data_IF_269785216102
#
_entry.id   IF_269785216102
#
_cell.length_a   1.000
_cell.length_b   1.000
_cell.length_c   1.000
_cell.angle_alpha   90.00
_cell.angle_beta   90.00
_cell.angle_gamma   90.00
#
_symmetry.space_group_name_H-M   'P 1'
#
loop_
_entity.id
_entity.type
_entity.pdbx_description
1 polymer ?
#
# COMPACT_ATOMS: atom_id res chain seq x y z
N UNK A 1 27.11 16.94 -1.75
CA UNK A 1 26.24 16.26 -2.47
C UNK A 1 26.60 17.02 -3.65
N UNK A 2 27.40 18.14 -3.86
CA UNK A 2 27.42 19.09 -4.77
C UNK A 2 28.27 18.68 -6.16
N UNK A 3 29.16 17.61 -5.69
CA UNK A 3 29.78 16.77 -6.52
C UNK A 3 28.67 15.90 -7.57
N UNK A 4 27.36 15.61 -7.53
CA UNK A 4 26.76 15.13 -8.14
C UNK A 4 25.71 16.04 -9.12
N UNK A 5 25.56 17.03 -8.71
CA UNK A 5 24.77 18.35 -9.24
C UNK A 5 24.54 18.24 -10.47
N UNK A 6 25.50 18.02 -11.26
CA UNK A 6 25.60 18.18 -12.89
C UNK A 6 25.80 16.89 -13.27
N UNK A 7 25.54 15.79 -12.90
CA UNK A 7 25.03 14.58 -13.30
C UNK A 7 23.73 14.02 -13.27
N UNK A 8 23.19 13.53 -15.04
CA UNK A 8 22.13 13.26 -15.43
C UNK A 8 21.11 12.47 -14.56
N UNK A 9 19.93 13.03 -14.35
CA UNK A 9 19.21 12.38 -13.33
C UNK A 9 17.73 10.98 -14.01
N UNK A 10 17.14 9.85 -13.13
CA UNK A 10 16.41 9.35 -14.35
C UNK A 10 15.06 10.06 -13.65
N UNK A 11 14.25 10.72 -14.94
CA UNK A 11 13.12 11.47 -14.49
C UNK A 11 12.10 10.62 -15.26
N UNK A 12 10.85 10.81 -14.48
CA UNK A 12 9.44 10.00 -15.07
C UNK A 12 9.05 11.02 -15.87
N UNK A 13 8.70 10.34 -16.87
CA UNK A 13 8.05 10.99 -18.22
C UNK A 13 6.52 10.89 -17.56
N UNK A 14 5.16 11.45 -17.79
CA UNK A 14 3.89 11.18 -17.64
C UNK A 14 3.42 9.81 -18.21
N UNK A 15 3.86 9.72 -19.71
CA UNK A 15 3.37 7.99 -20.22
C UNK A 15 3.91 7.19 -19.04
N UNK A 16 4.57 7.17 -18.38
CA UNK A 16 5.05 6.24 -17.43
C UNK A 16 4.11 5.90 -16.33
N UNK A 17 2.88 7.06 -16.10
CA UNK A 17 2.16 6.85 -15.11
C UNK A 17 0.96 5.68 -15.75
N UNK A 18 0.95 5.60 -17.10
CA UNK A 18 0.33 4.51 -17.90
C UNK A 18 1.35 2.89 -17.80
N UNK A 19 2.39 2.87 -18.16
CA UNK A 19 3.24 1.94 -18.24
C UNK A 19 3.16 0.81 -16.55
N UNK A 20 3.21 1.72 -16.08
CA UNK A 20 2.90 1.39 -14.40
C UNK A 20 1.29 0.88 -14.15
N UNK A 21 0.36 1.33 -14.79
CA UNK A 21 -0.78 0.56 -14.58
C UNK A 21 -1.20 -0.44 -14.97
N UNK A 22 -0.54 -1.10 -16.19
CA UNK A 22 -0.81 -2.15 -16.84
C UNK A 22 -0.15 -3.35 -16.21
N UNK A 23 0.30 -2.98 -14.60
CA UNK A 23 0.72 -4.40 -13.63
C UNK A 23 -0.16 -4.82 -13.26
N UNK A 24 -1.87 -4.53 -13.66
CA UNK A 24 -3.02 -4.94 -12.94
C UNK A 24 -3.66 -5.38 -14.19
N UNK A 25 -3.54 -6.43 -13.81
CA UNK A 25 -4.15 -7.61 -15.19
C UNK A 25 -6.22 -7.20 -14.56
N UNK A 26 -6.14 -8.11 -12.97
CA UNK A 26 -7.20 -7.82 -12.38
C UNK A 26 -7.17 -6.70 -11.81
N UNK A 27 -8.78 -5.63 -11.95
CA UNK A 27 -9.56 -4.85 -11.69
C UNK A 27 -8.93 -4.50 -10.27
N UNK A 28 -9.74 -5.65 -9.25
CA UNK A 28 -9.88 -5.56 -8.44
C UNK A 28 -8.76 -5.64 -7.45
N UNK A 29 -7.50 -6.50 -7.98
CA UNK A 29 -6.28 -6.02 -7.42
C UNK A 29 -5.61 -4.53 -7.46
N UNK A 30 -6.28 -3.32 -8.28
CA UNK A 30 -5.77 -2.57 -8.52
C UNK A 30 -7.08 -1.90 -7.38
N UNK A 31 -7.68 -2.19 -6.88
CA UNK A 31 -8.71 -1.57 -6.39
C UNK A 31 -8.15 -1.99 -4.58
N UNK A 32 -7.34 -3.28 -4.39
CA UNK A 32 -6.90 -3.64 -2.96
C UNK A 32 -5.53 -3.36 -2.87
N UNK A 33 -5.18 -2.27 -3.88
CA UNK A 33 -3.45 -2.41 -3.28
C UNK A 33 -3.87 -0.88 -2.42
N UNK A 34 -5.20 -0.19 -2.43
CA UNK A 34 -5.62 0.98 -1.97
C UNK A 34 -6.00 0.45 -0.27
N UNK A 35 -7.16 -0.39 -0.50
CA UNK A 35 -7.43 -1.11 0.84
C UNK A 35 -6.38 -1.70 2.13
N UNK A 36 -4.81 -1.70 0.90
CA UNK A 36 -4.08 -2.50 1.89
C UNK A 36 -3.28 -1.24 2.43
N UNK A 37 -3.56 0.04 1.81
CA UNK A 37 -2.84 0.99 2.31
C UNK A 37 -3.40 1.52 3.47
N UNK A 38 -4.75 1.77 3.64
CA UNK A 38 -5.53 1.84 4.73
C UNK A 38 -5.04 1.11 5.98
N UNK A 39 -5.10 -0.17 5.40
CA UNK A 39 -5.10 -1.35 6.45
C UNK A 39 -3.39 -1.07 7.14
N UNK A 40 -2.55 -0.95 6.59
CA UNK A 40 -1.03 -0.08 6.76
C UNK A 40 -1.19 1.02 7.85
N UNK A 41 -2.08 1.64 7.43
CA UNK A 41 -2.26 2.82 7.88
C UNK A 41 -3.03 3.25 9.63
N UNK A 42 -2.78 1.70 10.25
CA UNK A 42 -3.75 0.98 11.09
C UNK A 42 -5.19 1.72 11.13
N UNK A 43 -5.81 1.26 10.38
CA UNK A 43 -7.28 2.21 10.04
C UNK A 43 -8.05 0.96 10.31
N UNK A 44 -8.91 1.15 11.13
CA UNK A 44 -10.09 0.36 12.02
C UNK A 44 -11.58 0.01 10.91
N UNK A 45 -11.84 1.45 10.13
CA UNK A 45 -12.74 1.59 9.48
C UNK A 45 -12.20 1.71 7.92
N UNK A 46 -12.91 1.46 6.61
CA UNK A 46 -12.21 1.42 5.78
C UNK A 46 -14.41 1.90 4.72
N UNK A 47 -14.38 3.08 4.20
CA UNK A 47 -15.21 3.51 3.63
C UNK A 47 -15.29 3.39 2.11
N UNK A 48 -15.65 2.41 1.12
CA UNK A 48 -15.48 2.84 -0.03
C UNK A 48 -17.08 2.78 -0.73
N UNK A 49 -16.85 3.98 -1.44
CA UNK A 49 -18.40 4.04 -2.26
C UNK A 49 -18.32 4.83 -3.11
N UNK A 50 -19.38 5.11 -3.85
CA UNK A 50 -19.14 5.81 -5.60
C UNK A 50 -20.47 7.43 -5.07
N UNK A 51 -19.66 8.32 -5.53
CA UNK A 51 -20.63 9.42 -5.88
C UNK A 51 -20.62 9.90 -7.53
N UNK A 52 -22.04 9.70 -7.56
CA UNK A 52 -22.43 10.11 -9.04
C UNK A 52 -22.51 11.84 -9.10
N UNK A 53 -21.69 11.56 -10.69
CA UNK A 53 -21.23 12.75 -11.07
C UNK A 53 -20.92 12.75 -12.83
N UNK A 54 -21.96 13.23 -13.43
CA UNK A 54 -22.11 13.27 -15.07
C UNK A 54 -21.07 14.46 -15.70
N UNK A 55 -20.41 15.23 -14.89
CA UNK A 55 -19.29 15.96 -15.16
C UNK A 55 -17.92 15.04 -15.91
N UNK A 56 -17.95 14.07 -15.11
CA UNK A 56 -16.63 13.35 -15.21
C UNK A 56 -16.91 11.67 -15.73
N UNK A 57 -15.65 11.29 -16.85
CA UNK A 57 -15.63 10.56 -17.64
C UNK A 57 -16.63 9.13 -16.64
N UNK A 58 -17.10 8.60 -17.11
CA UNK A 58 -17.52 7.43 -16.11
C UNK A 58 -18.64 7.42 -15.52
N UNK A 59 -19.27 8.79 -15.45
CA UNK A 59 -20.45 9.31 -14.40
C UNK A 59 -20.28 9.20 -13.03
N UNK A 60 -19.27 8.53 -12.46
CA UNK A 60 -18.90 8.93 -11.38
C UNK A 60 -17.33 9.18 -10.44
N UNK A 61 -17.27 9.12 -9.41
CA UNK A 61 -16.04 9.37 -8.62
C UNK A 61 -15.77 7.89 -7.42
N UNK A 62 -15.05 7.46 -7.66
CA UNK A 62 -15.32 6.05 -6.67
C UNK A 62 -13.85 6.70 -5.51
N UNK A 63 -14.42 6.61 -4.43
CA UNK A 63 -13.96 7.09 -2.91
C UNK A 63 -13.63 5.85 -2.08
N UNK A 64 -12.19 6.06 -1.39
CA UNK A 64 -11.85 5.14 -0.19
C UNK A 64 -11.98 6.17 0.70
N UNK A 65 -12.42 5.92 1.94
CA UNK A 65 -12.11 6.71 3.03
C UNK A 65 -11.63 5.97 4.67
N UNK A 66 -10.49 6.16 4.87
CA UNK A 66 -10.32 5.76 5.94
C UNK A 66 -9.80 6.46 7.21
N UNK A 67 -10.24 5.75 8.15
CA UNK A 67 -9.90 6.50 10.13
C UNK A 67 -8.22 5.98 9.82
N UNK A 68 -7.05 5.75 9.20
CA UNK A 68 -5.74 5.57 9.93
C UNK A 68 -5.20 6.79 10.58
N UNK A 69 -3.73 6.73 10.66
CA UNK A 69 -2.89 7.77 11.17
C UNK A 69 -2.88 8.84 10.28
N UNK A 70 -3.15 8.81 8.68
CA UNK A 70 -3.20 9.84 8.00
C UNK A 70 -1.57 10.55 7.85
N UNK A 71 -1.52 11.86 7.14
CA UNK A 71 0.06 11.54 6.29
C UNK A 71 0.22 13.21 6.63
N UNK A 72 1.49 13.80 7.09
CA UNK A 72 2.00 14.97 7.03
C UNK A 72 2.15 15.62 5.39
N UNK A 73 2.35 16.64 5.60
CA UNK A 73 3.09 17.35 4.00
C UNK A 73 4.11 16.25 3.55
N UNK A 74 5.01 16.10 4.81
CA UNK A 74 6.62 15.56 4.21
C UNK A 74 5.48 13.79 3.99
N UNK A 75 5.27 13.05 4.35
CA UNK A 75 4.69 12.01 3.80
C UNK A 75 3.88 11.81 2.61
N UNK A 76 3.32 13.38 2.04
CA UNK A 76 3.04 13.29 1.00
C UNK A 76 3.97 13.25 0.02
N UNK A 77 4.62 14.20 0.12
CA UNK A 77 5.55 14.60 -0.81
C UNK A 77 6.78 12.75 -0.92
N UNK A 78 6.55 12.22 -0.14
CA UNK A 78 6.82 10.54 -0.20
C UNK A 78 6.21 9.85 -1.17
N UNK A 79 5.05 10.21 -0.65
CA UNK A 79 3.43 9.17 -1.86
C UNK A 79 3.70 9.66 -3.31
N UNK A 80 4.84 10.60 -3.58
CA UNK A 80 5.20 10.66 -4.99
C UNK A 80 6.15 10.29 -6.04
N UNK A 81 7.03 10.12 -4.71
CA UNK A 81 8.66 9.62 -4.92
C UNK A 81 8.55 8.05 -5.58
N UNK A 82 8.79 7.75 -6.14
CA UNK A 82 8.54 6.20 -7.18
C UNK A 82 9.59 5.01 -6.17
N UNK A 83 8.69 3.47 -5.91
CA UNK A 83 9.96 2.78 -5.26
C UNK A 83 10.48 3.33 -3.88
N UNK A 84 10.33 3.99 -3.30
CA UNK A 84 10.24 4.75 -1.99
C UNK A 84 9.17 4.18 -0.85
N UNK A 85 9.63 3.16 -0.20
CA UNK A 85 8.53 3.28 1.05
C UNK A 85 9.23 3.53 2.63
N UNK A 86 8.46 3.90 3.46
CA UNK A 86 8.67 4.38 4.18
C UNK A 86 8.49 3.39 5.48
N UNK A 87 7.77 2.07 4.67
CA UNK A 87 6.97 1.10 5.28
C UNK A 87 8.22 -0.07 5.12
N UNK A 88 9.20 0.13 4.89
CA UNK A 88 10.41 -0.83 4.49
C UNK A 88 11.10 -0.82 6.36
N UNK A 89 10.13 -1.17 7.35
CA UNK A 89 10.73 -1.47 8.19
C UNK A 89 10.80 -3.38 8.55
N UNK A 90 12.29 -3.79 8.56
CA UNK A 90 11.68 -5.66 8.40
C UNK A 90 11.21 -6.08 9.99
N UNK A 91 10.39 -5.29 10.33
CA UNK A 91 9.72 -6.10 11.81
C UNK A 91 7.96 -5.71 11.44
N UNK A 92 8.08 -4.60 10.46
CA UNK A 92 6.38 -4.37 10.37
C UNK A 92 5.90 -5.31 9.41
N UNK A 93 4.64 -5.84 9.48
CA UNK A 93 3.37 -6.84 9.14
C UNK A 93 2.84 -6.18 8.19
N UNK A 94 3.31 -4.96 7.57
CA UNK A 94 2.64 -3.67 6.29
C UNK A 94 2.84 -4.60 5.21
N UNK A 95 1.74 -4.20 4.27
CA UNK A 95 1.67 -4.68 3.08
C UNK A 95 2.46 -3.75 2.09
N UNK A 96 2.24 -2.81 2.27
CA UNK A 96 2.77 -1.57 1.41
C UNK A 96 4.50 -2.17 1.40
N UNK A 97 5.00 -2.95 0.59
CA UNK A 97 6.21 -2.55 0.65
C UNK A 97 7.47 -1.09 -0.53
N UNK A 98 7.14 -1.55 -1.75
CA UNK A 98 7.40 -0.84 -3.05
C UNK A 98 6.86 0.40 -3.13
N UNK A 99 5.92 0.70 -2.48
CA UNK A 99 5.69 2.37 -2.45
C UNK A 99 5.32 2.86 -3.88
N UNK A 100 4.62 1.87 -4.86
CA UNK A 100 4.03 2.04 -6.14
C UNK A 100 2.48 1.66 -5.75
N UNK A 101 1.92 1.09 -5.24
CA UNK A 101 0.20 0.65 -5.31
C UNK A 101 -0.83 1.30 -5.16
N UNK A 102 -0.73 2.82 -4.57
CA UNK A 102 -1.49 3.99 -4.74
C UNK A 102 -1.28 4.16 -6.29
N UNK A 103 0.12 4.82 -6.97
CA UNK A 103 -0.23 4.93 -8.20
C UNK A 103 -0.07 4.26 -9.49
N UNK A 104 0.08 2.95 -9.53
CA UNK A 104 -0.40 1.92 -10.31
C UNK A 104 -1.56 1.41 -10.17
N UNK A 105 -2.31 1.37 -8.78
CA UNK A 105 -3.55 1.05 -8.77
C UNK A 105 -5.06 2.28 -9.23
N UNK A 106 -4.42 3.85 -8.74
CA UNK A 106 -4.98 4.38 -8.84
C UNK A 106 -5.07 5.00 -10.43
N UNK A 107 -4.31 4.71 -11.07
CA UNK A 107 -4.26 4.97 -12.63
C UNK A 107 -4.64 3.73 -13.56
N UNK A 108 -4.75 2.81 -12.87
CA UNK A 108 -5.53 1.40 -13.67
C UNK A 108 -6.84 1.76 -13.82
N UNK A 109 -7.39 2.16 -12.81
CA UNK A 109 -8.88 2.80 -12.31
C UNK A 109 -9.55 3.57 -12.95
N UNK A 110 -9.04 4.95 -12.50
CA UNK A 110 -8.94 6.15 -13.55
C UNK A 110 -8.14 6.86 -14.07
N UNK A 111 -8.36 8.03 -14.72
CA UNK A 111 -6.82 8.73 -15.07
C UNK A 111 -6.44 9.60 -14.39
N UNK A 112 -7.38 10.27 -12.91
CA UNK A 112 -7.60 11.06 -11.69
C UNK A 112 -7.50 10.54 -10.67
N UNK A 113 -6.64 11.27 -10.24
CA UNK A 113 -6.77 10.95 -8.39
C UNK A 113 -6.60 12.33 -7.62
N UNK A 114 -7.39 12.25 -6.82
CA UNK A 114 -7.37 13.85 -5.34
C UNK A 114 -7.26 12.60 -4.20
N UNK A 115 -6.18 13.35 -3.32
CA UNK A 115 -6.03 12.46 -2.17
C UNK A 115 -6.37 13.61 -1.33
N UNK A 116 -7.01 13.47 -0.49
CA UNK A 116 -7.17 14.29 0.67
C UNK A 116 -7.14 13.56 2.44
N UNK A 117 -5.94 14.52 3.13
CA UNK A 117 -5.49 13.62 4.09
C UNK A 117 -4.91 14.54 5.58
N UNK A 118 -5.13 13.97 6.65
CA UNK A 118 -5.50 15.09 7.94
C UNK A 118 -4.54 14.27 8.93
N UNK A 119 -3.74 15.13 9.61
CA UNK A 119 -3.19 14.53 10.31
C UNK A 119 -2.34 15.69 10.93
N UNK A 120 -2.32 15.44 12.63
CA UNK A 120 -1.66 16.19 13.72
C UNK A 120 -2.45 18.08 13.20
N UNK A 121 -3.55 17.80 13.22
CA UNK A 121 -4.02 19.40 12.94
C UNK A 121 -3.59 20.15 11.58
N UNK A 122 -2.95 19.50 10.68
CA UNK A 122 -2.71 19.44 9.03
C UNK A 122 -3.31 18.92 8.42
N UNK A 123 -3.86 19.37 7.37
CA UNK A 123 -4.93 18.77 6.40
C UNK A 123 -3.89 19.23 4.57
N UNK A 124 -3.55 17.97 4.00
CA UNK A 124 -2.95 18.38 3.10
C UNK A 124 -3.86 17.51 1.73
N UNK A 125 -3.74 18.10 0.43
CA UNK A 125 -4.01 17.35 -0.82
C UNK A 125 -2.98 17.16 -1.80
N UNK A 126 -3.70 16.18 -2.27
CA UNK A 126 -2.41 15.75 -3.36
C UNK A 126 -2.99 15.36 -4.43
N UNK A 127 -2.81 16.00 -5.99
CA UNK A 127 -3.35 16.03 -6.96
C UNK A 127 -2.77 15.20 -7.79
N UNK A 128 -3.18 14.53 -8.36
CA UNK A 128 -2.15 13.65 -9.60
C UNK A 128 -3.41 13.08 -10.78
N UNK A 129 -2.94 14.37 -12.15
CA UNK A 129 -4.37 14.34 -12.70
C UNK A 129 -3.82 14.29 -14.35
N UNK A 130 -3.89 13.18 -14.49
CA UNK A 130 -3.56 12.84 -16.13
C UNK A 130 -3.96 13.65 -17.55
N UNK A 131 -5.26 14.50 -16.67
CA UNK A 131 -6.07 14.88 -17.56
C UNK A 131 -5.45 16.70 -17.58
N UNK A 132 -4.40 17.15 -16.33
CA UNK A 132 -4.04 18.51 -16.92
C UNK A 132 -2.64 18.15 -17.43
N UNK A 133 -1.99 17.42 -17.21
CA UNK A 133 -0.51 16.75 -18.03
C UNK A 133 -1.13 16.69 -19.81
N UNK A 134 -2.23 16.26 -19.81
CA UNK A 134 -2.46 16.12 -21.17
C UNK A 134 -3.03 17.69 -22.00
N UNK A 135 -3.79 17.97 -20.82
CA UNK A 135 -3.83 19.35 -21.48
C UNK A 135 -2.94 20.24 -21.50
N UNK A 136 -2.45 20.42 -20.68
CA UNK A 136 -1.18 21.71 -20.35
C UNK A 136 0.07 20.84 -21.40
N UNK A 137 0.27 20.05 -22.05
CA UNK A 137 0.99 19.73 -23.07
C UNK A 137 2.69 18.79 -22.08
N UNK A 138 2.63 18.50 -20.59
CA UNK A 138 3.41 18.16 -19.61
C UNK A 138 4.11 16.77 -20.14
N UNK A 139 5.43 16.88 -20.41
CA UNK A 139 5.99 15.95 -20.52
C UNK A 139 6.77 15.05 -19.12
N UNK A 140 6.73 16.06 -17.83
CA UNK A 140 7.02 15.42 -16.27
C UNK A 140 6.33 15.36 -15.44
N UNK A 141 6.03 14.55 -14.59
CA UNK A 141 4.97 14.60 -13.57
C UNK A 141 4.62 15.40 -12.85
N UNK A 142 4.10 16.29 -12.66
CA UNK A 142 3.81 17.61 -11.94
C UNK A 142 2.50 17.21 -10.76
N UNK A 143 2.83 17.22 -9.84
CA UNK A 143 2.01 17.39 -8.39
C UNK A 143 1.51 18.20 -7.74
N UNK A 144 0.33 19.06 -7.83
CA UNK A 144 -0.03 20.06 -6.73
C UNK A 144 -0.03 19.23 -5.25
N UNK A 145 0.35 19.83 -4.27
CA UNK A 145 0.26 19.46 -2.86
C UNK A 145 0.20 20.45 -2.23
N UNK A 146 -1.35 21.25 -2.24
CA UNK A 146 -1.10 22.32 -0.90
C UNK A 146 -1.58 21.75 0.20
N UNK A 147 -0.91 22.64 1.22
CA UNK A 147 -1.39 21.98 2.88
C UNK A 147 -1.87 23.03 3.54
N UNK A 148 -2.40 23.05 4.76
CA UNK A 148 -3.58 23.89 5.32
C UNK A 148 -3.36 23.76 6.92
N UNK A 149 -3.68 24.31 7.71
CA UNK A 149 -3.41 24.44 9.16
C UNK A 149 -4.47 24.33 9.61
N UNK A 150 -4.65 23.91 10.79
CA UNK A 150 -5.78 24.12 11.86
C UNK A 150 -7.54 23.54 11.06
N UNK A 151 -8.52 23.86 12.04
CA UNK A 151 -9.61 23.76 11.35
C UNK A 151 -10.29 25.15 10.70
N UNK A 152 -9.65 25.87 10.73
CA UNK A 152 -9.60 27.74 9.45
C UNK A 152 -9.01 27.49 8.25
N UNK A 153 -8.43 26.06 8.05
CA UNK A 153 -8.16 25.67 6.92
C UNK A 153 -7.03 26.63 6.72
N UNK A 154 -6.25 27.36 7.10
CA UNK A 154 -5.54 28.14 6.63
C UNK A 154 -4.29 27.97 5.62
N UNK A 155 -3.32 28.38 4.77
CA UNK A 155 -2.28 28.20 3.85
C UNK A 155 -1.48 28.09 4.43
N UNK A 156 -0.26 26.36 4.87
CA UNK A 156 0.84 26.78 4.94
C UNK A 156 1.68 27.10 3.95
N UNK A 157 2.26 28.91 4.32
CA UNK A 157 3.22 29.42 2.85
C UNK A 157 3.69 30.52 4.04
N UNK A 158 5.07 30.44 4.09
CA UNK A 158 5.83 31.45 4.98
C UNK A 158 6.18 32.20 4.39
N UNK A 159 7.07 32.21 3.23
CA UNK A 159 7.73 32.84 1.72
C UNK A 159 6.78 33.36 1.03
N UNK A 160 6.70 34.42 0.37
CA UNK A 160 6.06 35.25 -1.01
C UNK A 160 5.96 34.13 -2.30
N UNK A 161 6.59 33.62 -2.21
CA UNK A 161 7.04 32.21 -3.23
C UNK A 161 6.27 31.00 -3.00
N UNK A 162 6.51 30.72 -1.54
CA UNK A 162 5.38 29.53 -1.00
C UNK A 162 3.82 29.67 -1.38
N UNK A 163 3.37 31.15 -1.20
CA UNK A 163 1.72 31.75 -1.00
C UNK A 163 1.83 31.49 -2.92
N UNK A 164 2.92 31.95 -3.87
CA UNK A 164 2.64 31.84 -5.02
C UNK A 164 2.64 30.48 -5.69
N UNK A 165 3.00 29.58 -5.10
CA UNK A 165 3.00 28.06 -5.05
C UNK A 165 1.99 27.67 -4.62
N UNK A 166 1.77 28.29 -3.77
CA UNK A 166 0.17 27.66 -2.89
C UNK A 166 -1.14 28.11 -4.08
N UNK A 167 -1.51 28.62 -4.17
CA UNK A 167 -2.39 29.81 -5.34
C UNK A 167 -2.45 29.17 -6.67
N UNK A 168 -1.28 28.74 -7.00
CA UNK A 168 -0.91 27.90 -8.19
C UNK A 168 -1.37 26.93 -8.35
N UNK A 169 -1.08 25.56 -6.97
CA UNK A 169 -1.49 24.75 -6.79
C UNK A 169 -2.93 24.76 -6.76
N UNK A 170 -3.59 25.42 -5.83
CA UNK A 170 -5.05 25.12 -5.53
C UNK A 170 -5.95 26.06 -6.70
N UNK A 171 -5.36 27.11 -7.73
CA UNK A 171 -5.65 27.16 -9.13
C UNK A 171 -5.97 25.73 -10.14
N UNK A 172 -5.26 25.25 -10.14
CA UNK A 172 -4.86 23.72 -11.13
C UNK A 172 -5.82 22.60 -10.79
N UNK A 173 -5.88 22.73 -8.75
CA UNK A 173 -7.02 21.71 -8.45
C UNK A 173 -8.41 22.51 -8.65
N UNK A 174 -8.55 23.79 -8.73
CA UNK A 174 -10.01 23.92 -8.74
C UNK A 174 -10.42 24.14 -10.51
N UNK A 175 -9.26 24.06 -11.59
CA UNK A 175 -9.55 23.95 -12.94
C UNK A 175 -9.93 22.63 -13.04
N UNK A 176 -9.13 21.72 -12.63
CA UNK A 176 -8.97 20.07 -12.97
C UNK A 176 -9.59 19.03 -12.51
N UNK A 177 -9.89 19.41 -11.48
CA UNK A 177 -10.84 18.08 -10.49
C UNK A 177 -12.25 18.14 -10.06
N UNK A 178 -12.97 17.63 -9.93
CA UNK A 178 -14.18 17.34 -9.51
C UNK A 178 -14.55 18.81 -8.84
N UNK A 179 -13.61 18.72 -7.60
CA UNK A 179 -13.92 20.36 -6.98
C UNK A 179 -13.92 21.46 -7.65
N UNK A 180 -15.11 22.69 -8.60
CA UNK A 180 -14.91 23.42 -9.13
C UNK A 180 -14.79 24.51 -8.22
N UNK A 181 -15.15 24.78 -7.15
CA UNK A 181 -14.63 25.98 -5.66
C UNK A 181 -14.28 25.24 -4.34
N UNK A 182 -14.05 26.32 -3.39
CA UNK A 182 -13.17 26.19 -2.09
C UNK A 182 -14.22 25.31 -1.08
N UNK A 183 -15.48 25.79 -1.56
CA UNK A 183 -16.42 25.21 -0.48
C UNK A 183 -16.53 23.61 -0.60
N UNK A 184 -16.55 23.17 -2.15
CA UNK A 184 -16.46 21.85 -2.07
C UNK A 184 -15.30 20.92 -2.33
N UNK A 185 -14.34 21.66 -2.15
CA UNK A 185 -12.52 21.08 -2.03
C UNK A 185 -13.29 20.99 -0.51
N UNK A 186 -12.83 22.04 0.44
CA UNK A 186 -12.68 21.47 1.97
C UNK A 186 -13.88 20.86 2.43
N UNK A 187 -15.03 20.63 1.59
CA UNK A 187 -15.98 19.67 2.37
C UNK A 187 -15.78 18.18 2.38
N UNK A 188 -14.37 17.55 1.25
CA UNK A 188 -13.72 16.70 1.54
C UNK A 188 -13.01 16.61 2.30
N UNK A 189 -12.16 17.26 2.72
CA UNK A 189 -11.84 17.56 4.54
C UNK A 189 -12.57 17.14 5.26
N UNK A 190 -14.05 17.13 5.39
CA UNK A 190 -14.82 16.92 6.71
C UNK A 190 -15.60 15.89 6.33
N UNK A 191 -15.09 14.58 5.21
CA UNK A 191 -15.55 13.62 5.19
C UNK A 191 -14.58 12.83 6.03
N UNK A 192 -13.35 13.32 6.60
CA UNK A 192 -12.86 12.47 7.96
C UNK A 192 -12.93 13.33 9.13
N UNK A 193 -13.94 12.17 9.61
CA UNK A 193 -14.66 12.12 11.21
C UNK A 193 -13.86 12.42 12.46
N UNK A 194 -12.35 11.88 11.98
CA UNK A 194 -11.52 11.75 13.40
C UNK A 194 -10.70 12.95 13.45
N UNK A 195 -9.46 13.07 14.27
CA UNK A 195 -8.50 13.99 14.15
C UNK A 195 -7.31 13.39 13.15
N UNK A 196 -7.58 11.94 12.56
CA UNK A 196 -6.54 11.74 11.12
C UNK A 196 -7.81 10.84 10.38
N UNK A 197 -7.13 10.73 9.30
CA UNK A 197 -7.31 10.16 7.99
C UNK A 197 -6.88 10.34 6.67
N UNK A 198 -7.51 9.01 5.71
CA UNK A 198 -7.09 9.80 4.56
C UNK A 198 -8.73 9.49 3.45
N UNK A 199 -9.04 10.16 2.93
CA UNK A 199 -9.53 9.83 1.51
C UNK A 199 -8.91 10.33 0.21
N UNK A 200 -9.45 9.05 -0.88
CA UNK A 200 -8.68 8.69 -1.84
C UNK A 200 -9.49 8.65 -2.91
N UNK A 201 -9.73 9.63 -3.91
CA UNK A 201 -10.62 10.09 -4.65
C UNK A 201 -10.54 9.40 -6.33
N UNK A 202 -10.66 8.85 -6.70
CA UNK A 202 -10.40 8.48 -8.60
C UNK A 202 -11.21 8.74 -9.45
N UNK A 203 -11.41 9.29 -10.33
CA UNK A 203 -12.66 9.85 -11.33
C UNK A 203 -11.76 9.69 -12.83
N UNK A 204 -12.67 9.77 -13.80
CA UNK A 204 -12.56 10.01 -15.22
C UNK A 204 -12.17 8.05 -15.12
N UNK A 205 -13.08 7.30 -14.85
CA UNK A 205 -12.58 5.96 -14.84
C UNK A 205 -12.50 5.48 -16.62
N UNK A 206 -11.46 4.42 -16.33
CA UNK A 206 -11.71 3.55 -17.29
C UNK A 206 -13.14 2.90 -18.04
N UNK A 207 -12.95 3.05 -19.54
CA UNK A 207 -14.29 2.82 -20.40
C UNK A 207 -13.89 1.42 -21.02
N UNK A 208 -14.78 0.73 -21.44
CA UNK A 208 -14.97 -0.59 -22.07
C UNK A 208 -15.41 -0.03 -23.66
N UNK A 209 -14.98 -1.01 -24.62
CA UNK A 209 -14.85 -0.32 -26.51
C UNK A 209 -16.75 -0.01 -26.47
N UNK A 210 -17.93 -0.25 -25.75
CA UNK A 210 -18.97 -0.04 -25.79
C UNK A 210 -19.66 1.18 -25.21
N UNK A 211 -18.06 1.81 -24.11
CA UNK A 211 -18.17 3.25 -24.04
C UNK A 211 -18.26 3.48 -22.37
N UNK A 212 -19.34 1.96 -21.53
CA UNK A 212 -19.27 1.77 -20.44
C UNK A 212 -18.32 1.52 -19.60
N UNK A 213 -18.06 1.99 -18.18
CA UNK A 213 -17.21 1.82 -17.03
C UNK A 213 -16.94 0.57 -16.95
N UNK A 214 -15.38 0.29 -17.20
CA UNK A 214 -15.51 -1.07 -16.44
C UNK A 214 -16.08 -1.57 -15.51
N UNK A 215 -16.00 -0.81 -14.51
CA UNK A 215 -17.21 -0.63 -12.55
C UNK A 215 -18.32 -0.89 -12.99
N UNK A 216 -19.31 -1.93 -12.93
CA UNK A 216 -20.84 -1.56 -13.04
C UNK A 216 -20.88 -1.31 -11.09
N UNK A 217 -21.34 0.08 -11.22
CA UNK A 217 -21.88 0.62 -9.87
C UNK A 217 -24.14 0.98 -9.89
N UNK A 218 -24.50 -0.16 -10.49
CA UNK A 218 -25.66 0.44 -10.66
C UNK A 218 -26.60 -0.91 -10.67
N UNK A 219 -25.92 -1.99 -11.34
CA UNK A 219 -26.68 -3.74 -11.08
C UNK A 219 -27.29 -4.43 -9.40
N UNK A 220 -26.07 -3.33 -8.41
CA UNK A 220 -26.56 -3.68 -7.21
C UNK A 220 -25.94 -2.49 -6.81
N UNK A 221 -27.19 -1.55 -5.88
CA UNK A 221 -26.71 -0.55 -5.20
C UNK A 221 -26.09 -0.84 -3.87
N UNK A 222 -25.56 -2.10 -3.17
CA UNK A 222 -24.67 -2.64 -2.38
C UNK A 222 -23.46 -3.06 -2.92
N UNK A 223 -23.04 -2.76 -4.29
CA UNK A 223 -21.73 -3.71 -4.30
C UNK A 223 -21.22 -2.71 -5.55
N UNK A 224 -19.46 -2.87 -6.01
CA UNK A 224 -19.17 -2.77 -7.07
C UNK A 224 -19.18 -4.02 -8.17
N UNK A 225 -19.35 -4.33 -9.08
CA UNK A 225 -19.61 -5.66 -9.87
C UNK A 225 -18.46 -5.03 -11.47
N UNK A 226 -17.68 -6.16 -11.30
CA UNK A 226 -17.04 -6.02 -12.80
C UNK A 226 -18.05 -5.96 -13.92
N UNK A 227 -18.38 -4.67 -14.87
CA UNK A 227 -19.41 -4.62 -16.03
C UNK A 227 -18.94 -6.33 -16.52
N UNK A 228 -19.63 -6.97 -17.60
CA UNK A 228 -19.40 -8.28 -18.02
C UNK A 228 -18.41 -7.53 -19.41
N UNK A 229 -17.29 -8.49 -19.67
CA UNK A 229 -16.97 -8.44 -20.88
C UNK A 229 -17.52 -9.15 -22.19
N UNK A 230 -16.96 -8.81 -23.01
CA UNK A 230 -17.17 -9.82 -24.48
C UNK A 230 -17.06 -11.17 -24.39
N UNK A 231 -16.16 -12.10 -23.75
CA UNK A 231 -15.47 -13.01 -23.32
C UNK A 231 -16.44 -13.63 -22.54
N UNK A 232 -17.45 -13.33 -21.81
CA UNK A 232 -17.99 -13.93 -20.54
C UNK A 232 -19.49 -13.96 -21.16
N UNK A 233 -19.40 -13.90 -22.24
CA UNK A 233 -20.98 -14.34 -22.81
C UNK A 233 -20.28 -15.34 -23.81
N UNK A 234 -19.61 -15.96 -24.10
CA UNK A 234 -18.92 -16.97 -24.98
C UNK A 234 -18.58 -18.00 -24.51
N UNK A 235 -18.44 -18.47 -23.32
CA UNK A 235 -17.92 -19.23 -22.48
C UNK A 235 -18.83 -20.11 -21.50
N UNK A 236 -20.23 -19.75 -21.84
CA UNK A 236 -21.42 -20.97 -21.41
C UNK A 236 -21.63 -21.68 -21.96
N UNK A 237 -20.59 -23.25 -21.89
CA UNK A 237 -21.05 -24.35 -22.35
C UNK A 237 -22.54 -24.71 -22.06
N UNK A 238 -23.41 -25.08 -23.02
CA UNK A 238 -25.52 -25.03 -22.77
C UNK A 238 -25.37 -25.82 -21.01
N UNK A 239 -24.38 -26.80 -20.75
CA UNK A 239 -24.48 -27.50 -19.33
C UNK A 239 -23.36 -27.90 -18.37
N UNK A 240 -22.95 -26.24 -18.44
CA UNK A 240 -21.55 -26.12 -17.05
C UNK A 240 -22.42 -25.14 -16.21
N UNK A 241 -23.40 -25.67 -15.67
CA UNK A 241 -23.44 -24.91 -14.17
C UNK A 241 -22.08 -24.73 -13.06
N UNK A 242 -21.12 -24.47 -13.48
CA UNK A 242 -19.76 -23.57 -13.10
C UNK A 242 -20.22 -22.12 -13.35
N UNK A 243 -20.75 -21.67 -12.13
CA UNK A 243 -20.94 -20.45 -11.71
C UNK A 243 -19.81 -19.80 -11.41
N UNK A 244 -19.26 -18.96 -11.97
CA UNK A 244 -18.16 -17.84 -12.09
C UNK A 244 -17.98 -17.95 -10.53
N UNK A 245 -16.75 -18.07 -10.01
CA UNK A 245 -16.37 -17.30 -8.41
C UNK A 245 -16.81 -16.28 -8.11
N UNK A 246 -17.55 -15.81 -7.15
CA UNK A 246 -18.38 -14.38 -6.76
C UNK A 246 -17.53 -13.26 -6.33
N UNK A 247 -16.17 -14.21 -6.21
CA UNK A 247 -14.82 -13.04 -5.79
C UNK A 247 -14.10 -12.33 -7.09
N UNK A 248 -14.72 -12.83 -8.74
CA UNK A 248 -14.22 -12.45 -10.10
C UNK A 248 -15.28 -11.71 -10.20
N UNK A 249 -16.03 -11.42 -9.56
CA UNK A 249 -16.85 -10.76 -10.02
C UNK A 249 -17.71 -9.35 -9.25
N UNK A 250 -17.90 -9.71 -8.39
CA UNK A 250 -18.33 -9.04 -7.07
C UNK A 250 -17.23 -8.59 -6.12
N UNK A 251 -17.08 -7.22 -5.88
CA UNK A 251 -15.90 -6.44 -4.69
C UNK A 251 -16.56 -6.94 -3.90
N UNK A 252 -17.59 -7.00 -3.08
CA UNK A 252 -18.25 -7.36 -2.08
C UNK A 252 -17.23 -8.92 -1.38
N UNK A 253 -17.36 -9.45 -2.37
CA UNK A 253 -16.93 -10.98 -2.77
C UNK A 253 -15.64 -11.40 -2.30
N UNK A 254 -14.84 -10.19 -2.79
CA UNK A 254 -13.23 -10.43 -3.26
C UNK A 254 -12.87 -9.72 -1.96
N UNK A 255 -13.26 -9.03 -1.36
CA UNK A 255 -13.02 -7.94 0.16
C UNK A 255 -13.64 -9.00 1.08
N UNK A 256 -14.49 -9.60 1.08
CA UNK A 256 -14.43 -10.61 2.24
C UNK A 256 -13.56 -11.89 2.38
N UNK A 257 -12.48 -12.06 1.60
CA UNK A 257 -11.55 -13.21 1.37
C UNK A 257 -10.20 -12.49 1.51
N UNK A 258 -10.47 -11.22 1.16
CA UNK A 258 -9.24 -10.19 1.07
C UNK A 258 -7.68 -10.68 1.83
N UNK A 259 -8.41 -11.00 3.32
CA UNK A 259 -7.04 -11.25 4.03
C UNK A 259 -7.50 -11.86 5.41
N UNK A 260 -6.41 -13.11 5.21
CA UNK A 260 -6.74 -13.98 5.85
C UNK A 260 -6.62 -14.34 7.44
N UNK A 261 -6.58 -13.40 8.22
CA UNK A 261 -6.82 -12.31 9.03
C UNK A 261 -7.21 -10.92 9.19
N UNK A 262 -8.87 -11.34 8.74
CA UNK A 262 -9.67 -9.60 8.56
C UNK A 262 -9.89 -9.22 9.98
N UNK A 263 -9.24 -7.64 10.04
CA UNK A 263 -9.22 -6.84 11.43
C UNK A 263 -9.96 -5.29 11.52
N UNK A 264 -9.38 -4.88 9.91
CA UNK A 264 -10.07 -3.56 9.65
C UNK A 264 -12.03 -3.95 9.23
N UNK A 265 -12.59 -2.91 9.44
CA UNK A 265 -13.88 -3.04 9.08
C UNK A 265 -14.10 -2.82 7.60
N UNK A 266 -14.36 -3.13 6.62
CA UNK A 266 -14.90 -2.67 5.52
C UNK A 266 -15.77 -2.69 4.93
N UNK A 267 -16.34 -1.16 4.73
CA UNK A 267 -18.00 -0.83 4.43
C UNK A 267 -17.76 -0.61 3.03
N UNK A 268 -18.69 -1.52 1.85
CA UNK A 268 -19.21 -1.04 0.62
C UNK A 268 -20.32 -0.06 0.66
N UNK A 269 -20.19 0.95 -0.51
CA UNK A 269 -21.54 1.51 -0.57
C UNK A 269 -22.54 1.47 0.91
N UNK A 270 -22.16 2.16 1.50
CA UNK A 270 -23.03 2.23 2.98
C UNK A 270 -23.06 1.01 3.89
N UNK A 271 -22.34 -0.20 3.59
CA UNK A 271 -22.83 -1.72 3.60
C UNK A 271 -21.80 -1.98 4.27
N UNK A 272 -21.40 -2.59 5.46
CA UNK A 272 -20.39 -3.33 6.32
C UNK A 272 -20.42 -4.62 4.99
N UNK A 273 -19.14 -4.50 4.90
CA UNK A 273 -18.62 -6.27 3.79
C UNK A 273 -18.43 -7.38 5.35
N UNK A 274 -19.29 -8.44 4.98
CA UNK A 274 -19.22 -9.83 6.12
C UNK A 274 -17.49 -10.41 6.05
N UNK A 275 -16.62 -9.89 6.49
CA UNK A 275 -15.25 -10.66 5.85
C UNK A 275 -15.25 -11.78 6.86
N UNK A 276 -14.53 -12.80 5.76
CA UNK A 276 -14.77 -14.25 6.52
C UNK A 276 -13.28 -14.71 6.55
N UNK A 277 -12.78 -15.67 7.61
CA UNK A 277 -11.51 -16.37 7.29
C UNK A 277 -11.79 -17.72 6.55
N UNK A 278 -11.71 -17.82 5.90
CA UNK A 278 -12.00 -19.28 4.62
C UNK A 278 -11.94 -20.49 5.42
N UNK A 279 -10.80 -20.48 6.43
CA UNK A 279 -10.45 -21.90 6.98
C UNK A 279 -11.82 -22.27 7.65
N UNK A 280 -12.22 -21.49 8.45
CA UNK A 280 -13.43 -21.18 9.17
C UNK A 280 -15.16 -22.05 8.41
N UNK A 281 -14.94 -21.28 7.23
CA UNK A 281 -15.62 -21.82 6.21
C UNK A 281 -16.00 -23.17 5.96
N UNK A 282 -14.83 -24.00 6.16
CA UNK A 282 -14.53 -25.14 5.36
C UNK A 282 -15.05 -26.46 6.27
N UNK A 283 -15.53 -27.73 5.72
CA UNK A 283 -15.81 -28.97 6.50
C UNK A 283 -14.76 -29.82 6.37
N UNK A 284 -14.36 -30.46 7.67
CA UNK A 284 -13.21 -31.21 8.04
C UNK A 284 -11.82 -30.84 7.72
N UNK A 285 -11.56 -29.54 8.37
CA UNK A 285 -10.03 -28.79 7.83
C UNK A 285 -9.10 -30.09 8.59
N UNK A 286 -8.24 -30.26 7.66
CA UNK A 286 -7.03 -30.83 7.98
C UNK A 286 -5.36 -30.11 8.01
N UNK A 287 -4.59 -30.08 9.06
CA UNK A 287 -3.68 -29.32 8.86
C UNK A 287 -2.30 -29.78 8.22
N UNK A 288 -1.85 -29.14 7.80
CA UNK A 288 -0.23 -29.69 7.46
C UNK A 288 1.12 -29.24 7.52
N UNK A 289 1.92 -28.96 7.94
CA UNK A 289 3.08 -28.57 8.08
C UNK A 289 4.37 -29.22 6.85
N UNK A 290 4.88 -27.83 6.52
CA UNK A 290 5.64 -28.12 4.80
C UNK A 290 7.08 -27.79 5.57
N UNK A 291 7.83 -28.67 5.83
CA UNK A 291 9.84 -27.67 6.42
C UNK A 291 9.87 -27.28 5.03
N UNK A 292 10.50 -26.45 5.13
CA UNK A 292 10.76 -25.13 3.61
C UNK A 292 11.91 -25.13 3.79
N UNK A 293 12.92 -25.37 3.42
CA UNK A 293 14.55 -25.36 2.67
C UNK A 293 14.38 -23.57 2.43
N UNK A 294 14.08 -23.20 1.44
CA UNK A 294 14.33 -21.87 1.28
C UNK A 294 13.73 -21.20 2.15
N UNK A 295 12.82 -21.40 3.36
CA UNK A 295 12.20 -20.34 4.80
C UNK A 295 13.89 -20.14 5.33
N UNK A 296 14.02 -21.81 5.44
CA UNK A 296 15.20 -21.59 6.46
C UNK A 296 16.56 -20.87 6.03
N UNK A 297 16.94 -21.31 4.56
CA UNK A 297 18.06 -20.72 4.14
C UNK A 297 18.21 -19.32 4.30
N UNK A 298 16.80 -18.61 3.52
CA UNK A 298 16.47 -16.78 4.04
C UNK A 298 16.53 -16.46 5.27
N UNK A 299 16.49 -17.32 6.30
CA UNK A 299 16.50 -16.73 7.65
C UNK A 299 17.54 -16.96 8.23
N UNK A 300 18.78 -17.86 7.61
CA UNK A 300 20.16 -18.01 8.24
C UNK A 300 20.85 -16.83 7.55
N UNK A 301 20.31 -16.41 5.81
CA UNK A 301 20.85 -15.34 5.20
C UNK A 301 20.88 -14.15 6.03
N UNK A 302 19.29 -13.72 6.66
CA UNK A 302 18.93 -12.58 6.84
C UNK A 302 19.62 -12.70 8.26
N UNK A 303 19.83 -13.22 9.08
CA UNK A 303 20.75 -13.32 10.30
C UNK A 303 21.92 -12.81 9.93
N UNK A 304 22.85 -13.61 9.12
CA UNK A 304 24.07 -13.44 8.72
C UNK A 304 24.74 -11.97 8.32
N UNK A 305 23.68 -11.25 7.75
CA UNK A 305 23.53 -9.79 7.46
C UNK A 305 23.24 -9.02 8.53
N UNK A 306 22.26 -9.25 9.68
CA UNK A 306 21.86 -8.33 10.70
C UNK A 306 23.58 -8.36 11.35
N UNK A 307 24.23 -9.77 11.98
CA UNK A 307 25.36 -10.03 12.57
C UNK A 307 26.35 -8.93 12.03
N UNK A 308 26.55 -8.84 10.55
CA UNK A 308 27.42 -7.69 9.71
C UNK A 308 27.60 -6.48 9.76
N UNK A 309 25.60 -6.46 9.70
CA UNK A 309 25.51 -4.72 10.06
C UNK A 309 25.77 -4.15 11.75
N UNK A 310 25.31 -4.96 12.88
CA UNK A 310 26.18 -5.29 13.58
C UNK A 310 27.51 -5.00 13.94
N UNK A 311 28.38 -5.80 13.49
CA UNK A 311 30.05 -6.08 13.16
C UNK A 311 30.34 -4.30 12.93
N UNK A 312 29.80 -4.15 11.49
CA UNK A 312 29.74 -2.57 11.37
C UNK A 312 29.43 -1.36 11.67
N UNK A 313 28.52 -1.57 12.13
CA UNK A 313 27.83 -0.32 13.22
C UNK A 313 28.92 0.01 14.35
N UNK A 314 29.29 -1.23 14.74
CA UNK A 314 30.48 -1.38 16.36
C UNK A 314 31.54 -0.97 15.63
N UNK A 315 31.79 -0.96 14.51
CA UNK A 315 33.42 -0.69 14.08
C UNK A 315 33.27 0.85 14.40
N UNK A 316 32.19 1.40 13.63
CA UNK A 316 32.22 2.76 13.61
C UNK A 316 31.86 3.91 15.07
N UNK A 317 31.18 2.94 15.82
CA UNK A 317 30.69 3.26 17.33
C UNK A 317 32.20 3.42 17.75
N UNK A 318 33.59 2.72 17.85
CA UNK A 318 34.30 2.17 18.08
C UNK A 318 35.45 3.70 17.60
N UNK A 319 35.02 4.09 17.05
CA UNK A 319 36.30 4.81 15.88
C UNK A 319 35.34 6.41 16.69
N UNK A 320 34.19 6.41 16.79
CA UNK A 320 33.61 7.87 17.16
C UNK A 320 33.71 7.83 18.64
N UNK A 321 33.79 7.00 19.89
CA UNK A 321 34.66 6.66 20.57
C UNK A 321 36.09 7.18 21.31
N UNK A 322 36.89 6.76 20.13
CA UNK A 322 38.07 6.85 20.03
C UNK A 322 38.76 8.77 19.76
N UNK A 323 37.77 9.01 18.79
CA UNK A 323 37.87 10.28 18.28
C UNK A 323 37.40 11.39 19.37
N UNK A 324 36.05 10.99 20.25
CA UNK A 324 35.55 11.77 21.41
C UNK A 324 37.03 11.57 22.67
N UNK A 325 37.13 10.48 23.00
CA UNK A 325 38.47 10.34 23.79
C UNK A 325 39.69 11.31 23.40
N UNK A 326 40.48 11.19 22.62
CA UNK A 326 41.00 12.22 22.19
C UNK A 326 41.34 13.29 21.93
N UNK A 327 39.80 13.95 21.80
CA UNK A 327 39.38 15.14 21.83
C UNK A 327 39.67 15.87 22.91
N UNK A 328 38.35 14.67 23.94
CA UNK A 328 38.87 14.90 25.17
C UNK A 328 40.60 15.18 26.31
N UNK A 329 41.49 14.24 25.81
CA UNK A 329 42.81 14.36 26.12
C UNK A 329 43.29 16.05 25.59
N UNK A 330 42.86 15.87 24.55
CA UNK A 330 43.57 16.88 24.05
C UNK A 330 43.26 18.57 24.62
N UNK A 331 42.47 18.48 24.53
CA UNK A 331 41.26 19.76 25.36
C UNK A 331 41.34 20.05 26.83
N UNK A 332 42.07 18.78 27.86
CA UNK A 332 41.96 18.21 28.83
C UNK A 332 41.70 19.53 30.00
N UNK A 333 41.06 20.25 30.32
CA UNK A 333 41.50 21.73 31.17
C UNK A 333 41.20 23.09 30.17
N UNK A 334 41.19 22.88 29.04
CA UNK A 334 40.85 23.93 28.47
C UNK A 334 39.24 24.64 29.10
N UNK A 335 38.92 26.04 29.19
CA UNK A 335 38.16 26.68 29.63
C UNK A 335 36.87 27.39 28.05
N UNK A 336 37.91 27.22 26.75
CA UNK A 336 37.18 27.66 26.09
C UNK A 336 36.02 27.28 25.50
N UNK A 337 34.55 28.05 25.63
CA UNK A 337 33.76 27.61 24.49
C UNK A 337 33.35 26.76 23.51
N UNK A 338 34.27 27.14 22.59
CA UNK A 338 34.71 25.99 21.29
C UNK A 338 35.20 24.80 21.29
N UNK A 339 36.10 24.59 22.14
CA UNK A 339 36.26 23.40 22.93
C UNK A 339 35.59 22.26 23.60
N UNK A 340 34.77 22.92 24.37
CA UNK A 340 33.74 22.60 25.34
C UNK A 340 32.71 22.17 24.22
N UNK A 341 32.48 22.96 23.23
CA UNK A 341 31.60 22.34 22.31
C UNK A 341 31.73 20.97 21.34
N UNK A 342 32.91 21.36 21.10
CA UNK A 342 33.17 20.25 20.37
C UNK A 342 33.58 18.89 20.81
N UNK A 343 33.90 19.02 22.26
CA UNK A 343 34.21 18.02 23.25
C UNK A 343 32.28 17.47 23.07
N UNK A 344 31.42 17.97 23.64
CA UNK A 344 30.22 17.50 23.65
C UNK A 344 29.51 16.69 22.41
N UNK A 345 30.00 17.65 21.23
CA UNK A 345 29.71 17.09 20.03
C UNK A 345 30.00 15.65 19.68
N UNK A 346 31.17 15.41 19.55
CA UNK A 346 31.76 14.17 19.54
C UNK A 346 31.37 13.25 20.75
N UNK A 347 31.26 13.25 22.11
CA UNK A 347 30.69 12.65 22.89
C UNK A 347 29.31 12.27 22.47
N UNK A 348 28.13 13.36 22.45
CA UNK A 348 26.70 12.90 21.66
C UNK A 348 27.30 12.33 20.65
N UNK A 349 27.92 12.24 20.09
CA UNK A 349 27.61 11.29 18.31
C UNK A 349 28.16 10.03 18.57
N UNK A 350 29.14 9.81 19.56
CA UNK A 350 29.70 8.42 20.27
C UNK A 350 28.57 7.70 21.33
N UNK A 351 27.52 8.56 22.15
CA UNK A 351 26.65 7.96 22.59
C UNK A 351 25.23 7.51 21.63
N UNK A 352 24.97 8.09 20.58
CA UNK A 352 24.18 7.96 19.51
C UNK A 352 24.34 6.40 19.07
N UNK A 353 25.89 6.40 17.99
CA UNK A 353 26.31 5.49 17.56
C UNK A 353 26.83 3.90 18.25
N UNK A 354 26.69 4.22 19.56
CA UNK A 354 27.13 3.33 20.52
C UNK A 354 25.18 2.62 21.09
N UNK A 355 24.09 3.65 21.23
CA UNK A 355 22.62 3.66 20.95
C UNK A 355 22.14 3.09 19.93
N UNK A 356 22.64 2.58 19.00
CA UNK A 356 22.61 2.24 17.68
C UNK A 356 22.60 0.77 17.16
N UNK A 357 23.87 0.73 17.84
CA UNK A 357 24.38 -1.01 18.04
C UNK A 357 23.57 -1.41 18.94
N UNK A 358 23.46 -0.98 20.28
CA UNK A 358 22.37 -2.05 20.87
C UNK A 358 21.29 -2.19 20.50
N UNK A 359 20.66 -1.20 19.63
CA UNK A 359 19.54 -1.63 18.86
C UNK A 359 19.31 -2.55 17.89
N UNK A 360 20.51 -2.58 17.18
CA UNK A 360 20.98 -3.71 16.59
C UNK A 360 21.45 -5.13 17.11
N UNK A 361 22.11 -5.24 17.87
CA UNK A 361 22.03 -6.15 18.89
C UNK A 361 20.36 -6.94 19.44
N UNK A 362 20.18 -5.91 19.65
CA UNK A 362 18.72 -6.53 19.68
C UNK A 362 17.94 -6.92 18.48
N UNK A 363 17.96 -6.87 17.60
CA UNK A 363 17.85 -7.59 16.44
C UNK A 363 17.92 -8.58 16.33
N UNK A 364 19.90 -8.71 16.05
CA UNK A 364 20.18 -9.99 16.03
C UNK A 364 19.87 -11.20 17.18
N UNK A 365 19.31 -10.41 18.12
CA UNK A 365 18.83 -11.33 19.26
C UNK A 365 17.67 -11.97 19.13
N UNK A 366 16.77 -11.19 18.19
CA UNK A 366 15.13 -11.59 18.06
C UNK A 366 15.58 -12.61 16.84
N UNK A 367 16.30 -12.39 15.65
CA UNK A 367 16.25 -13.53 14.55
C UNK A 367 17.00 -14.41 14.94
N UNK A 368 18.07 -14.91 16.20
CA UNK A 368 18.68 -15.64 16.36
C UNK A 368 17.65 -16.59 17.66
N UNK A 369 16.55 -15.99 18.09
CA UNK A 369 15.40 -16.85 18.77
C UNK A 369 14.71 -17.54 17.50
N UNK A 370 14.10 -16.50 16.46
CA UNK A 370 13.40 -17.05 15.54
C UNK A 370 13.48 -18.25 14.88
N UNK A 371 14.95 -18.20 14.43
CA UNK A 371 16.09 -19.10 13.49
C UNK A 371 15.49 -20.44 14.60
N UNK A 372 15.19 -20.67 15.70
CA UNK A 372 15.31 -21.43 16.70
C UNK A 372 13.62 -22.50 16.14
N UNK A 373 12.91 -21.53 16.19
CA UNK A 373 12.02 -22.26 15.25
C UNK A 373 11.28 -22.81 14.18
N UNK A 374 10.59 -24.09 14.13
CA UNK A 374 10.60 -24.62 12.77
C UNK A 374 9.76 -23.44 11.56
N UNK A 375 10.71 -23.33 10.48
CA UNK A 375 10.99 -22.77 9.08
C UNK A 375 9.94 -24.09 8.45
N UNK A 376 9.04 -23.96 9.07
CA UNK A 376 7.47 -25.04 8.27
C UNK A 376 6.43 -23.59 7.47
N UNK A 377 6.01 -24.01 6.10
CA UNK A 377 4.57 -23.35 6.22
C UNK A 377 3.22 -24.07 6.58
N UNK A 378 2.65 -23.65 6.65
CA UNK A 378 1.29 -24.36 7.10
C UNK A 378 0.30 -24.24 5.66
N UNK A 379 -0.01 -25.44 5.57
CA UNK A 379 -1.06 -25.77 4.41
C UNK A 379 -2.14 -25.73 5.58
N UNK A 380 -3.51 -25.35 5.01
CA UNK A 380 -4.81 -26.24 5.76
C UNK A 380 -6.13 -26.39 4.16
N UNK A 381 -6.67 -28.25 4.22
CA UNK A 381 -7.15 -28.48 3.70
C UNK A 381 -8.82 -28.50 4.52
N UNK A 382 -9.47 -28.20 3.41
CA UNK A 382 -11.30 -28.43 3.99
C UNK A 382 -11.91 -28.44 2.84
N UNK A 383 -12.99 -29.20 3.10
CA UNK A 383 -14.41 -29.26 1.93
C UNK A 383 -15.42 -27.69 1.79
N UNK A 384 -14.96 -27.28 0.75
CA UNK A 384 -16.00 -26.27 0.27
C UNK A 384 -17.36 -26.97 -0.08
N UNK A 385 -18.18 -27.42 1.31
CA UNK A 385 -19.87 -28.18 0.84
C UNK A 385 -21.02 -27.23 0.65
N UNK A 386 -20.66 -26.00 0.43
CA UNK A 386 -21.53 -25.15 -0.09
C UNK A 386 -21.39 -24.80 -1.28
N UNK A 387 -20.50 -24.85 -1.84
CA UNK A 387 -19.73 -24.69 -3.51
C UNK A 387 -18.84 -25.45 -4.06
N UNK A 388 -19.14 -26.67 -3.92
CA UNK A 388 -18.44 -27.34 -4.08
C UNK A 388 -17.66 -27.11 -6.03
N UNK A 389 -18.08 -26.12 -6.48
CA UNK A 389 -17.51 -25.75 -7.69
C UNK A 389 -16.42 -24.97 -7.64
N UNK A 390 -16.32 -24.21 -6.43
CA UNK A 390 -15.52 -22.96 -5.63
C UNK A 390 -14.72 -24.22 -4.96
N UNK A 391 -13.32 -24.22 -5.94
CA UNK A 391 -11.98 -25.18 -5.23
C UNK A 391 -11.06 -24.40 -5.82
N UNK A 392 -10.02 -25.25 -4.83
CA UNK A 392 -8.30 -25.15 -5.24
C UNK A 392 -7.77 -24.20 -3.82
N UNK A 393 -6.29 -23.53 -4.03
CA UNK A 393 -5.64 -23.34 -3.49
C UNK A 393 -6.18 -21.42 -3.56
N UNK A 394 -6.12 -21.01 -2.36
CA UNK A 394 -6.04 -19.48 -1.49
C UNK A 394 -4.48 -19.49 -1.37
N UNK A 395 -3.63 -18.35 -2.12
CA UNK A 395 -2.31 -18.15 -1.30
C UNK A 395 -2.29 -17.05 -0.56
N UNK A 396 -2.41 -16.33 0.87
CA UNK A 396 -2.24 -15.61 1.13
C UNK A 396 -0.59 -15.38 1.53
N UNK A 397 -0.04 -14.20 0.96
CA UNK A 397 1.37 -13.84 1.64
C UNK A 397 0.73 -12.43 2.29
N UNK A 398 2.11 -12.34 3.79
CA UNK A 398 1.76 -12.09 4.58
C UNK A 398 0.03 -11.34 5.04
N UNK A 399 -0.64 -12.92 5.13
CA UNK A 399 -1.92 -12.06 5.49
C UNK A 399 -3.12 -11.45 4.29
N UNK A 400 -2.16 -11.01 2.74
CA UNK A 400 -2.90 -10.95 1.66
C UNK A 400 -2.94 -11.64 0.31
N UNK A 401 -4.30 -11.82 -0.19
CA UNK A 401 -4.68 -12.77 -0.66
C UNK A 401 -4.13 -12.35 -1.86
N UNK A 402 -2.89 -13.57 -2.28
CA UNK A 402 -2.26 -13.24 -3.90
C UNK A 402 -2.83 -13.71 -5.40
N UNK A 403 -3.42 -15.18 -4.68
CA UNK A 403 -3.82 -16.34 -5.58
C UNK A 403 -5.00 -16.91 -4.76
N UNK A 404 -6.11 -17.06 -5.64
CA UNK A 404 -7.55 -17.73 -5.48
C UNK A 404 -7.83 -18.72 -6.79
N UNK A 405 -8.69 -19.54 -5.93
CA UNK A 405 -9.32 -21.13 -7.12
C UNK A 405 -7.83 -21.69 -7.86
N UNK A 406 -6.62 -21.32 -7.17
CA UNK A 406 -5.75 -22.53 -8.30
C UNK A 406 -5.59 -23.61 -8.08
N UNK A 407 -6.01 -24.66 -9.25
CA UNK A 407 -6.06 -25.69 -8.68
C UNK A 407 -4.77 -26.52 -9.00
N UNK A 408 -4.24 -27.60 -8.00
CA UNK A 408 -2.82 -28.07 -8.04
C UNK A 408 -3.16 -29.50 -7.69
N UNK A 409 -2.50 -30.34 -8.36
CA UNK A 409 -2.10 -31.56 -8.11
C UNK A 409 -3.48 -32.63 -8.97
N UNK A 410 -4.21 -33.27 -7.62
CA UNK A 410 -5.49 -33.97 -8.46
C UNK A 410 -6.61 -33.29 -9.20
N UNK A 411 -6.71 -32.23 -8.74
CA UNK A 411 -7.39 -31.15 -9.28
C UNK A 411 -7.16 -30.83 -10.96
N UNK A 412 -6.15 -30.80 -11.52
CA UNK A 412 -5.86 -30.59 -12.79
C UNK A 412 -6.16 -31.48 -13.89
N UNK A 413 -6.62 -32.97 -13.29
CA UNK A 413 -6.74 -33.81 -14.09
C UNK A 413 -8.13 -34.08 -14.09
N UNK A 414 -8.88 -34.37 -15.47
CA UNK A 414 -10.47 -34.34 -15.72
C UNK A 414 -10.98 -34.94 -14.97
N UNK A 415 -10.23 -36.18 -13.78
CA UNK A 415 -10.93 -36.69 -12.54
C UNK A 415 -11.89 -36.29 -11.53
N UNK A 416 -12.77 -36.27 -11.22
CA UNK A 416 -13.67 -35.68 -10.24
C UNK A 416 -12.73 -35.70 -8.63
N UNK A 417 -11.65 -36.30 -8.75
CA UNK A 417 -10.90 -35.90 -7.30
C UNK A 417 -10.73 -34.40 -6.77
N UNK A 418 -10.35 -34.67 -5.59
CA UNK A 418 -10.37 -33.59 -4.79
C UNK A 418 -11.09 -32.32 -5.43
N UNK A 419 -12.27 -32.68 -5.86
CA UNK A 419 -13.12 -31.50 -6.18
C UNK A 419 -14.21 -31.27 -4.94
N UNK A 420 -14.30 -29.70 -5.01
CA UNK A 420 -14.68 -29.32 -3.79
C UNK A 420 -13.67 -28.55 -2.60
N UNK A 421 -12.15 -29.88 -3.02
CA UNK A 421 -11.32 -29.45 -1.98
C UNK A 421 -10.45 -27.73 -1.89
N UNK A 422 -10.90 -27.26 -0.73
CA UNK A 422 -10.21 -25.38 -0.65
C UNK A 422 -9.00 -25.71 0.23
N UNK A 423 -7.63 -25.26 -0.51
CA UNK A 423 -6.30 -25.28 0.32
C UNK A 423 -6.17 -23.97 0.56
N UNK A 424 -5.61 -23.67 2.07
CA UNK A 424 -5.11 -22.38 2.53
C UNK A 424 -3.62 -22.16 3.35
N UNK A 425 -2.67 -21.60 2.52
CA UNK A 425 -1.75 -21.00 2.98
C UNK A 425 -1.45 -19.77 3.00
N UNK A 426 -0.83 -19.16 3.74
CA UNK A 426 -0.25 -17.95 4.58
C UNK A 426 1.53 -17.51 4.83
N UNK A 427 1.72 -17.41 3.37
CA UNK A 427 3.39 -18.03 2.90
C UNK A 427 4.18 -16.11 3.39
N UNK A 428 4.79 -16.43 4.71
CA UNK A 428 5.76 -15.04 5.09
C UNK A 428 6.58 -14.23 3.80
N UNK A 429 6.86 -13.35 3.60
CA UNK A 429 7.26 -12.40 3.14
C UNK A 429 8.68 -12.74 3.01
N UNK A 430 9.38 -13.47 4.15
CA UNK A 430 10.45 -14.46 3.80
C UNK A 430 10.89 -15.04 2.58
N UNK A 431 10.12 -15.95 2.20
CA UNK A 431 9.51 -17.30 1.46
C UNK A 431 8.94 -16.50 -0.15
N UNK A 432 7.96 -15.97 -0.26
CA UNK A 432 7.36 -15.18 -1.19
C UNK A 432 7.62 -13.70 -0.98
N UNK A 433 8.24 -12.72 -2.29
CA UNK A 433 8.14 -11.34 -2.49
C UNK A 433 6.66 -11.49 -3.43
N UNK A 434 5.92 -10.29 -3.47
CA UNK A 434 4.99 -10.30 -4.02
C UNK A 434 4.94 -10.13 -5.72
N UNK A 435 5.90 -9.37 -6.05
CA UNK A 435 6.28 -9.54 -7.66
C UNK A 435 6.50 -11.21 -8.15
N UNK A 436 6.12 -12.33 -7.43
CA UNK A 436 6.50 -13.41 -7.96
C UNK A 436 4.66 -13.98 -8.79
N UNK A 437 3.56 -13.43 -8.58
CA UNK A 437 2.51 -13.53 -8.83
C UNK A 437 1.51 -12.27 -9.51
N UNK A 438 2.11 -10.94 -9.84
CA UNK A 438 1.77 -10.29 -10.45
C UNK A 438 1.67 -10.32 -11.95
#
# INVERSE_FOLDING_TARGET
METYSQLNRAQLSYDYLHTNSTTHEFLFGAIAELIDNARDAGATELDIFTIKDSSVRGNFLLCFADNGCGMTPDDVKNVIIFGKSLKKCEDTAAIGMYGNGLKSGSMRIGNDLVLFTKKDGIYTCLFLSRTFHEEEKLDEVVVPMPSFRGPEKTPIAETPEDKKKHDLEMHLILKYSPFRCLKDFYAQFDKLKESSGTVVIIYNMKLLDHGGPELDVTTNPRDILLSPGPEQEETVEPDAEVMLPPERRSLRAYVSILYSDPRMKVYLQGRKVQTKRLLATLHSTRKYNFASKTFRTRAEADLAKAKNDVRIAELRAQEAESKARDCELRYQGSEDPEHLRQIRRLRNTAADLRGAVAMRQNVVTRKLKSIKDPKTLTFYFGVNVMNRACDGMFVYNCSRLIKMYQRIGPQQDSSMMCRGVVGIVDVPYMVLGEYLFK
#
